data_IF_293637610587
#
_entry.id   IF_293637610587
#
_cell.length_a   1.000
_cell.length_b   1.000
_cell.length_c   1.000
_cell.angle_alpha   90.00
_cell.angle_beta   90.00
_cell.angle_gamma   90.00
#
_symmetry.space_group_name_H-M   'P 1'
#
loop_
_entity.id
_entity.type
_entity.pdbx_description
1 polymer ?
#
# COMPACT_ATOMS: atom_id res chain seq x y z
N UNK A 1 39.26 25.30 55.84
CA UNK A 1 37.92 26.10 54.76
C UNK A 1 38.19 25.56 53.23
N UNK A 2 38.07 24.04 52.91
CA UNK A 2 38.09 23.28 51.84
C UNK A 2 37.01 22.14 51.83
N UNK A 3 35.88 22.24 52.96
CA UNK A 3 34.96 20.63 52.86
C UNK A 3 33.84 21.58 52.74
N UNK A 4 33.53 22.67 53.11
CA UNK A 4 32.21 23.30 52.70
C UNK A 4 32.10 23.58 50.94
N UNK A 5 33.06 23.44 50.34
CA UNK A 5 33.11 23.56 48.51
C UNK A 5 32.57 22.51 48.12
N UNK A 6 32.49 20.81 48.24
CA UNK A 6 31.85 20.14 48.22
C UNK A 6 30.43 19.91 48.41
N UNK A 7 29.45 20.86 49.29
CA UNK A 7 28.47 20.74 49.14
C UNK A 7 27.62 21.67 48.29
N UNK A 8 27.99 22.35 47.61
CA UNK A 8 27.77 23.14 46.80
C UNK A 8 27.40 22.43 45.57
N UNK A 9 28.36 21.65 45.09
CA UNK A 9 28.43 20.75 43.83
C UNK A 9 27.68 19.53 43.41
N UNK A 10 27.23 19.21 44.45
CA UNK A 10 26.02 17.83 44.72
C UNK A 10 24.99 18.16 44.73
N UNK A 11 24.43 19.89 44.93
CA UNK A 11 23.06 19.97 44.85
C UNK A 11 22.54 20.03 43.48
N UNK A 12 23.29 20.60 42.67
CA UNK A 12 23.05 20.66 40.76
C UNK A 12 23.04 19.38 40.13
N UNK A 13 22.78 18.55 40.73
CA UNK A 13 22.58 17.11 40.05
C UNK A 13 20.96 16.66 39.82
N UNK A 14 20.52 17.20 40.79
CA UNK A 14 18.88 16.98 40.68
C UNK A 14 17.64 17.56 40.44
N UNK A 15 17.97 18.42 39.06
CA UNK A 15 17.51 19.25 38.13
C UNK A 15 17.31 18.59 36.70
N UNK A 16 17.60 16.79 36.20
CA UNK A 16 17.47 16.44 35.50
C UNK A 16 15.68 15.78 35.19
N UNK A 17 14.93 16.66 34.73
CA UNK A 17 13.64 16.11 34.02
C UNK A 17 12.88 15.31 34.56
N UNK A 18 11.85 15.46 34.87
CA UNK A 18 10.83 14.48 34.65
C UNK A 18 10.52 14.86 33.64
N UNK A 19 10.67 13.96 33.17
CA UNK A 19 10.20 13.73 31.28
C UNK A 19 8.63 13.34 31.93
N UNK A 20 7.77 14.24 31.70
CA UNK A 20 6.21 13.96 31.52
C UNK A 20 5.92 13.02 31.19
N UNK A 21 4.94 11.75 31.59
CA UNK A 21 4.43 11.07 30.71
C UNK A 21 3.33 12.26 29.52
N UNK A 22 4.00 11.82 28.54
CA UNK A 22 3.61 12.37 27.10
C UNK A 22 2.16 11.29 27.19
N UNK A 23 0.88 12.22 27.46
CA UNK A 23 -0.26 10.80 26.99
C UNK A 23 -0.18 10.18 26.13
N UNK A 24 0.01 8.83 25.78
CA UNK A 24 -0.04 7.93 24.70
C UNK A 24 -0.61 8.49 23.94
N UNK A 25 -0.56 9.13 23.00
CA UNK A 25 -1.30 9.03 21.52
C UNK A 25 -1.74 8.21 21.60
N UNK A 26 -3.45 8.71 21.33
CA UNK A 26 -4.52 7.67 20.98
C UNK A 26 -4.08 6.91 19.96
N UNK A 27 -3.75 5.58 19.68
CA UNK A 27 -3.52 4.69 19.00
C UNK A 27 -4.53 4.56 17.92
N UNK A 28 -3.71 5.15 16.82
CA UNK A 28 -4.23 5.85 15.68
C UNK A 28 -4.30 4.59 14.79
N UNK A 29 -5.19 3.65 14.82
CA UNK A 29 -5.29 2.43 14.20
C UNK A 29 -4.50 2.22 12.92
N UNK A 30 -4.13 1.39 12.13
CA UNK A 30 -3.28 1.09 10.64
C UNK A 30 -4.49 1.65 9.79
N UNK A 31 -4.39 2.74 8.99
CA UNK A 31 -5.22 3.01 7.97
C UNK A 31 -4.82 2.57 6.57
N UNK A 32 -5.12 1.88 6.30
CA UNK A 32 -5.32 1.57 4.76
C UNK A 32 -6.11 0.08 4.59
N UNK A 33 -5.95 -0.97 3.71
CA UNK A 33 -6.67 -1.81 3.09
C UNK A 33 -5.42 -3.37 3.73
N UNK A 34 -6.05 -3.89 3.44
CA UNK A 34 -6.24 -6.03 3.82
C UNK A 34 -7.32 -6.75 2.65
N UNK A 35 -6.62 -8.14 2.47
CA UNK A 35 -7.30 -9.03 1.97
C UNK A 35 -6.33 -9.72 1.44
N UNK A 36 -6.74 -10.60 0.11
CA UNK A 36 -6.04 -11.90 -0.61
C UNK A 36 -6.36 -11.48 -2.31
N UNK A 37 -5.25 -11.52 -2.73
CA UNK A 37 -5.37 -11.65 -4.04
C UNK A 37 -5.37 -13.26 -4.47
N UNK A 38 -6.21 -13.70 -4.93
CA UNK A 38 -6.01 -14.92 -5.92
C UNK A 38 -5.97 -15.10 -7.30
N UNK A 39 -4.66 -15.88 -7.60
CA UNK A 39 -4.75 -15.86 -8.93
C UNK A 39 -5.07 -16.86 -9.88
N UNK A 40 -4.94 -17.17 -11.40
CA UNK A 40 -5.57 -17.80 -11.86
C UNK A 40 -5.01 -17.72 -13.46
N UNK A 41 -4.69 -18.95 -13.92
CA UNK A 41 -4.37 -18.69 -15.39
C UNK A 41 -2.62 -18.13 -15.50
N UNK A 42 -1.75 -18.61 -14.88
CA UNK A 42 -0.86 -17.89 -14.87
C UNK A 42 0.33 -18.27 -16.42
N UNK A 43 0.52 -16.69 -17.01
CA UNK A 43 1.37 -17.16 -18.54
C UNK A 43 3.06 -18.23 -18.07
N UNK A 44 3.03 -18.39 -18.89
CA UNK A 44 4.82 -18.60 -18.93
C UNK A 44 5.34 -17.82 -17.80
N UNK A 45 6.50 -18.35 -17.60
CA UNK A 45 7.26 -17.47 -16.60
C UNK A 45 8.29 -16.63 -16.99
N UNK A 46 8.67 -16.33 -18.54
CA UNK A 46 9.17 -15.41 -18.52
C UNK A 46 8.54 -14.54 -19.52
N UNK A 47 7.09 -14.21 -19.20
CA UNK A 47 5.91 -13.35 -19.67
C UNK A 47 5.69 -12.41 -18.74
N UNK A 48 6.28 -12.85 -17.63
CA UNK A 48 5.90 -11.52 -15.95
C UNK A 48 7.41 -10.86 -15.61
N UNK A 49 7.22 -9.92 -16.04
CA UNK A 49 8.09 -8.54 -15.17
C UNK A 49 8.48 -8.40 -14.01
N UNK A 50 6.87 -8.21 -13.62
CA UNK A 50 6.67 -7.48 -12.41
C UNK A 50 5.38 -7.69 -12.22
N UNK A 51 4.96 -7.67 -10.94
CA UNK A 51 3.55 -7.52 -10.34
C UNK A 51 2.57 -6.66 -9.32
N UNK A 52 1.96 -5.97 -9.72
CA UNK A 52 1.39 -5.01 -8.20
C UNK A 52 0.34 -4.87 -8.01
N UNK A 53 0.22 -4.32 -6.91
CA UNK A 53 -1.74 -3.75 -6.44
C UNK A 53 -1.35 -2.18 -6.31
N UNK A 54 -2.46 -1.90 -7.37
CA UNK A 54 -2.17 -0.41 -7.47
C UNK A 54 -4.03 0.17 -6.99
N UNK A 55 -3.30 1.17 -6.50
CA UNK A 55 -4.99 2.01 -5.52
C UNK A 55 -5.28 3.62 -6.56
N UNK A 56 -5.29 4.04 -7.40
CA UNK A 56 -5.69 5.39 -7.80
C UNK A 56 -7.33 5.71 -7.23
N UNK A 57 -6.49 7.09 -7.46
CA UNK A 57 -7.74 7.68 -6.84
C UNK A 57 -8.97 8.50 -7.96
N UNK A 58 -8.71 7.67 -9.12
CA UNK A 58 -9.54 7.81 -10.74
C UNK A 58 -10.00 7.16 -11.53
N UNK A 59 -11.10 6.93 -12.26
CA UNK A 59 -11.41 5.70 -12.79
C UNK A 59 -12.48 6.44 -13.77
N UNK A 60 -11.73 5.76 -15.52
CA UNK A 60 -10.45 5.23 -15.58
C UNK A 60 -9.49 5.74 -15.39
N UNK A 61 -8.29 5.53 -15.16
CA UNK A 61 -6.70 6.04 -14.89
C UNK A 61 -6.33 6.32 -16.41
N UNK A 62 -5.37 7.43 -16.22
CA UNK A 62 -5.10 7.96 -17.84
C UNK A 62 -3.70 7.28 -18.08
N UNK A 63 -2.78 6.75 -17.31
CA UNK A 63 -1.76 5.85 -17.53
C UNK A 63 -1.29 5.71 -15.96
N UNK A 64 -0.38 4.52 -15.68
CA UNK A 64 0.15 4.66 -14.13
C UNK A 64 0.97 5.83 -14.04
N UNK A 65 2.05 5.75 -15.44
CA UNK A 65 3.41 6.81 -15.13
C UNK A 65 2.88 7.73 -13.84
N UNK A 66 2.09 8.36 -15.08
CA UNK A 66 1.20 9.97 -14.53
C UNK A 66 0.58 9.79 -13.36
N UNK A 67 -0.18 8.68 -12.79
CA UNK A 67 -0.53 8.64 -11.48
C UNK A 67 -0.04 8.64 -10.70
N UNK A 68 1.44 7.87 -10.72
CA UNK A 68 1.95 7.52 -9.58
C UNK A 68 3.04 8.96 -9.45
N UNK A 69 3.44 9.72 -10.77
CA UNK A 69 4.32 10.94 -10.69
C UNK A 69 3.42 12.15 -9.56
N UNK A 70 1.85 11.64 -10.05
CA UNK A 70 1.41 12.98 -9.51
C UNK A 70 0.49 12.70 -8.17
N UNK A 71 0.86 11.66 -7.46
CA UNK A 71 0.05 11.39 -6.10
C UNK A 71 -1.20 10.84 -6.24
N UNK A 72 -1.62 10.25 -7.39
CA UNK A 72 -3.21 9.92 -7.91
C UNK A 72 -2.84 8.18 -7.47
N UNK A 73 -1.90 7.89 -7.55
CA UNK A 73 -2.20 6.36 -6.85
C UNK A 73 -0.81 5.49 -6.02
N UNK A 74 -1.33 4.60 -5.37
CA UNK A 74 -0.27 4.01 -4.44
C UNK A 74 -0.17 3.14 -5.09
N UNK A 75 0.83 2.22 -5.00
CA UNK A 75 1.75 1.35 -5.24
C UNK A 75 1.96 0.39 -4.19
N UNK A 76 1.36 -0.60 -4.24
CA UNK A 76 1.98 -1.61 -3.00
C UNK A 76 2.86 -3.24 -4.29
N UNK A 77 3.81 -3.75 -3.83
CA UNK A 77 4.93 -2.81 -3.16
C UNK A 77 5.41 -1.45 -3.77
N UNK A 78 6.21 -1.15 -3.27
CA UNK A 78 6.58 0.52 -3.32
C UNK A 78 7.33 0.22 -4.83
N UNK A 79 7.42 1.29 -5.54
CA UNK A 79 8.35 1.32 -7.09
C UNK A 79 9.89 1.08 -6.47
N UNK A 80 10.02 1.86 -5.53
CA UNK A 80 11.51 2.04 -5.07
C UNK A 80 11.75 0.50 -4.60
N UNK A 81 11.06 -0.09 -4.37
CA UNK A 81 11.52 -2.10 -3.96
C UNK A 81 11.60 -2.52 -4.78
N UNK A 82 12.87 -3.33 -4.09
CA UNK A 82 12.92 -4.55 -5.36
C UNK A 82 12.28 -5.55 -4.77
N UNK A 83 11.30 -5.82 -4.04
CA UNK A 83 10.01 -6.69 -3.57
C UNK A 83 9.01 -6.48 -4.68
N UNK A 84 8.19 -7.33 -5.02
CA UNK A 84 7.61 -7.87 -5.97
C UNK A 84 6.15 -8.62 -5.37
N UNK A 85 4.96 -8.48 -5.90
CA UNK A 85 4.07 -10.03 -5.36
C UNK A 85 4.79 -11.32 -5.80
N UNK A 86 4.41 -12.20 -5.08
CA UNK A 86 5.00 -13.44 -5.43
C UNK A 86 3.98 -14.26 -6.88
N UNK A 87 4.99 -14.69 -7.45
CA UNK A 87 4.80 -15.44 -8.89
C UNK A 87 4.18 -16.79 -8.68
N UNK A 88 3.80 -17.27 -9.39
CA UNK A 88 3.10 -18.45 -9.24
C UNK A 88 2.36 -19.39 -8.04
N UNK A 89 1.95 -18.46 -7.27
CA UNK A 89 1.01 -18.98 -6.32
C UNK A 89 -0.48 -18.87 -6.42
N UNK A 90 -1.34 -19.53 -5.93
CA UNK A 90 -2.83 -19.34 -5.84
C UNK A 90 -3.33 -18.57 -5.11
N UNK A 91 -2.72 -17.85 -4.20
CA UNK A 91 -3.11 -16.61 -3.52
C UNK A 91 -2.09 -16.37 -2.91
N UNK A 92 -2.50 -14.48 -2.61
CA UNK A 92 -1.41 -13.93 -1.52
C UNK A 92 -2.00 -12.74 -0.97
N UNK A 93 -1.92 -13.15 0.35
CA UNK A 93 -2.49 -12.09 1.61
C UNK A 93 -1.42 -11.12 1.40
N UNK A 94 -2.33 -9.52 1.41
CA UNK A 94 -1.70 -8.47 2.01
C UNK A 94 -2.23 -7.30 2.46
N UNK A 95 -1.05 -6.79 3.34
CA UNK A 95 -2.03 -5.20 3.72
C UNK A 95 -1.05 -4.39 3.61
N UNK A 96 -2.01 -3.20 3.17
CA UNK A 96 -1.28 -2.03 2.40
C UNK A 96 -1.32 -0.65 3.36
N UNK A 97 0.07 -0.28 3.73
CA UNK A 97 -0.64 0.93 4.53
C UNK A 97 -0.59 2.59 3.44
N UNK A 98 -2.18 3.19 3.45
CA UNK A 98 -2.20 4.72 2.72
C UNK A 98 -2.55 5.45 3.65
N UNK A 99 -2.24 6.59 2.60
CA UNK A 99 -3.70 7.77 3.37
C UNK A 99 -4.59 7.53 3.05
N UNK A 100 -5.78 8.33 4.11
CA UNK A 100 -7.07 8.41 4.23
C UNK A 100 -7.74 9.08 2.53
N UNK A 101 -8.06 8.21 1.90
CA UNK A 101 -8.77 9.06 0.74
C UNK A 101 -9.87 7.81 0.44
N UNK A 102 -10.47 8.37 -1.01
CA UNK A 102 -11.26 7.31 -1.55
C UNK A 102 -10.87 7.36 -2.91
N UNK A 103 -10.25 6.08 -3.10
CA UNK A 103 -9.96 5.23 -4.44
C UNK A 103 -10.86 5.01 -5.30
N UNK A 104 -11.06 5.40 -6.21
CA UNK A 104 -12.35 4.78 -7.12
C UNK A 104 -11.66 3.46 -7.92
N UNK A 105 -10.45 2.98 -7.93
CA UNK A 105 -10.02 1.95 -9.12
C UNK A 105 -8.92 1.36 -8.11
N UNK A 106 -9.14 -0.08 -7.63
CA UNK A 106 -8.15 -0.85 -6.71
C UNK A 106 -8.06 -2.12 -7.71
N UNK A 107 -6.44 -2.13 -8.26
CA UNK A 107 -5.99 -2.98 -8.96
C UNK A 107 -4.79 -3.53 -9.00
N UNK A 108 -4.92 -4.82 -9.52
CA UNK A 108 -3.93 -5.95 -9.59
C UNK A 108 -3.13 -6.01 -11.19
N UNK A 109 -2.31 -5.29 -11.53
CA UNK A 109 -1.62 -5.14 -12.84
C UNK A 109 -0.33 -5.88 -12.94
N UNK A 110 0.47 -6.16 -13.71
CA UNK A 110 1.62 -6.80 -14.31
C UNK A 110 2.08 -6.56 -15.69
N UNK A 111 3.75 -6.10 -15.26
CA UNK A 111 4.39 -5.67 -16.31
C UNK A 111 4.58 -6.78 -17.68
N UNK A 112 4.18 -6.72 -18.66
CA UNK A 112 3.92 -7.67 -19.72
C UNK A 112 5.70 -7.98 -20.64
N UNK A 113 6.29 -6.53 -20.81
CA UNK A 113 6.99 -6.27 -21.97
C UNK A 113 8.05 -5.52 -20.56
N UNK A 114 9.11 -5.21 -21.29
CA UNK A 114 10.79 -4.33 -20.48
C UNK A 114 10.52 -3.03 -20.14
N UNK A 115 9.63 -2.47 -21.06
CA UNK A 115 9.19 -0.43 -20.85
C UNK A 115 8.44 -0.66 -19.92
N UNK A 116 9.14 -0.64 -18.34
CA UNK A 116 8.48 -0.13 -16.91
C UNK A 116 7.30 0.91 -17.24
N UNK A 117 7.57 1.49 -18.10
CA UNK A 117 6.60 3.16 -17.97
C UNK A 117 5.31 2.69 -18.99
N UNK A 118 5.10 1.36 -19.88
CA UNK A 118 4.23 1.49 -20.31
C UNK A 118 3.81 -0.01 -20.53
N UNK A 119 4.44 -1.18 -20.04
CA UNK A 119 4.04 -2.42 -20.51
C UNK A 119 3.33 -3.16 -19.52
N UNK A 120 2.29 -2.54 -19.00
CA UNK A 120 1.36 -2.60 -17.80
C UNK A 120 -0.11 -3.16 -18.46
N UNK A 121 -0.65 -4.56 -17.52
CA UNK A 121 -1.87 -4.76 -18.19
C UNK A 121 -2.57 -4.77 -16.38
N UNK A 122 -3.91 -4.44 -16.35
CA UNK A 122 -4.77 -5.25 -15.44
C UNK A 122 -5.45 -6.60 -15.88
N UNK A 123 -5.23 -7.03 -14.90
CA UNK A 123 -5.15 -9.03 -14.90
C UNK A 123 -6.74 -9.02 -13.81
N UNK A 124 -7.01 -8.19 -12.97
CA UNK A 124 -7.94 -8.20 -11.84
C UNK A 124 -8.21 -6.81 -11.43
N UNK A 125 -9.15 -6.41 -10.73
CA UNK A 125 -9.56 -5.33 -9.81
C UNK A 125 -10.58 -5.71 -8.85
N UNK A 126 -11.03 -4.72 -7.27
CA UNK A 126 -11.90 -5.08 -6.66
C UNK A 126 -13.22 -4.78 -6.99
N UNK A 127 -14.18 -5.81 -7.30
CA UNK A 127 -15.40 -4.87 -7.09
C UNK A 127 -16.53 -6.00 -6.18
N UNK A 128 -17.76 -5.25 -5.91
CA UNK A 128 -18.93 -6.09 -4.91
C UNK A 128 -19.37 -6.57 -5.53
N UNK A 129 -19.88 -5.74 -6.87
CA UNK A 129 -21.21 -6.02 -7.92
C UNK A 129 -20.92 -7.15 -9.02
N UNK A 130 -20.85 -8.18 -9.27
CA UNK A 130 -20.75 -9.18 -9.93
C UNK A 130 -21.62 -8.99 -11.32
N UNK A 131 -22.63 -8.30 -11.15
CA UNK A 131 -23.68 -8.15 -12.05
C UNK A 131 -23.83 -6.58 -13.49
N UNK A 132 -22.12 -5.96 -12.94
CA UNK A 132 -21.29 -5.24 -13.73
C UNK A 132 -19.75 -5.12 -13.64
N UNK A 133 -19.24 -4.59 -15.29
CA UNK A 133 -18.00 -4.59 -15.24
C UNK A 133 -17.11 -3.36 -14.43
N UNK A 134 -17.68 -2.46 -13.54
CA UNK A 134 -17.64 -1.31 -13.01
C UNK A 134 -16.62 -1.56 -11.56
N UNK A 135 -15.82 -0.98 -11.36
CA UNK A 135 -14.65 -1.34 -9.61
C UNK A 135 -15.74 -0.31 -9.14
N UNK A 136 -15.36 -1.08 -7.76
CA UNK A 136 -15.98 -1.09 -6.32
C UNK A 136 -15.44 0.42 -5.90
N UNK A 137 -14.94 1.75 -5.17
CA UNK A 137 -14.85 2.74 -4.55
C UNK A 137 -14.35 2.32 -3.39
N UNK A 138 -13.86 2.28 -3.02
CA UNK A 138 -12.39 2.25 -1.52
C UNK A 138 -13.09 3.44 -0.98
N UNK A 139 -13.32 3.93 0.00
CA UNK A 139 -12.96 5.51 0.88
C UNK A 139 -12.43 4.33 2.38
N UNK A 140 -10.70 5.13 2.32
CA UNK A 140 -10.40 4.56 3.49
C UNK A 140 -10.72 5.39 4.75
N UNK A 141 -10.84 5.60 5.93
CA UNK A 141 -10.45 6.81 6.90
C UNK A 141 -9.58 6.76 7.59
N UNK A 142 -8.80 7.64 8.10
CA UNK A 142 -8.33 7.87 9.05
C UNK A 142 -8.18 6.89 10.18
N UNK A 143 -7.67 6.37 10.98
CA UNK A 143 -7.53 5.13 11.78
C UNK A 143 -8.01 3.92 11.58
N UNK A 144 -8.52 3.73 10.18
CA UNK A 144 -9.09 2.49 9.47
C UNK A 144 -8.58 1.63 8.94
N UNK A 145 -8.77 0.43 9.16
CA UNK A 145 -7.86 -0.78 8.60
C UNK A 145 -9.14 -1.16 7.41
N UNK A 146 -9.25 -1.03 6.38
CA UNK A 146 -10.60 -1.52 5.65
C UNK A 146 -10.13 -3.76 5.39
N UNK A 147 -10.90 -4.23 5.39
CA UNK A 147 -10.54 -5.74 5.36
C UNK A 147 -11.71 -6.63 4.96
N UNK A 148 -11.38 -8.05 4.07
CA UNK A 148 -12.05 -8.40 3.53
C UNK A 148 -11.59 -8.04 2.03
N UNK A 149 -10.74 -7.17 1.50
CA UNK A 149 -11.19 -6.65 0.27
C UNK A 149 -9.93 -7.72 -1.04
N UNK A 150 -10.92 -8.34 -1.33
CA UNK A 150 -10.46 -9.39 -1.99
C UNK A 150 -9.98 -9.28 -3.42
N UNK A 151 -9.18 -9.92 -4.41
CA UNK A 151 -9.36 -9.49 -5.48
C UNK A 151 -8.94 -10.72 -6.60
N UNK A 152 -9.55 -10.49 -7.56
CA UNK A 152 -9.64 -12.07 -8.52
C UNK A 152 -8.70 -11.84 -9.56
N UNK A 153 -7.94 -12.26 -9.73
CA UNK A 153 -6.85 -12.31 -10.84
C UNK A 153 -6.45 -13.37 -12.27
N UNK A 154 -7.33 -12.91 -13.02
CA UNK A 154 -7.18 -13.55 -14.23
C UNK A 154 -6.20 -13.06 -15.26
N UNK A 155 -4.97 -14.19 -15.61
CA UNK A 155 -4.01 -13.36 -16.44
C UNK A 155 -4.50 -13.56 -17.98
N UNK A 156 -5.55 -14.48 -18.30
CA UNK A 156 -6.38 -14.59 -19.35
C UNK A 156 -7.34 -13.29 -19.56
N UNK A 157 -7.90 -12.33 -18.95
CA UNK A 157 -9.13 -11.97 -18.23
C UNK A 157 -8.32 -10.32 -18.68
N UNK A 158 -7.94 -9.98 -19.60
CA UNK A 158 -7.09 -8.26 -19.62
C UNK A 158 -8.35 -7.59 -19.21
N UNK A 159 -8.31 -6.80 -18.67
CA UNK A 159 -9.60 -5.91 -18.36
C UNK A 159 -9.18 -4.63 -18.95
N UNK A 160 -8.13 -4.15 -18.46
CA UNK A 160 -7.38 -2.67 -18.80
C UNK A 160 -5.81 -3.03 -19.66
N UNK A 161 -5.53 -2.15 -20.74
CA UNK A 161 -3.97 -2.01 -20.79
C UNK A 161 -3.56 -0.45 -20.15
N UNK A 162 -2.31 0.02 -19.73
CA UNK A 162 -2.14 1.10 -19.05
C UNK A 162 -0.55 1.50 -19.13
#
# INVERSE_FOLDING_TARGET
MKFLLYIGLISLFLLNCNEGMSPSEPDRGITGVSGTVYFTNWPPADSIFDLRLILFRDFPPTDIQSAILSGQAVVYPAITDTFQLPLFVDDFPYQIETPAATFEYFAVAHQFGTNFLADWRVIGHYDISPQDTLPTALTITQGTLLKNINIYANFDSILFSL
#
